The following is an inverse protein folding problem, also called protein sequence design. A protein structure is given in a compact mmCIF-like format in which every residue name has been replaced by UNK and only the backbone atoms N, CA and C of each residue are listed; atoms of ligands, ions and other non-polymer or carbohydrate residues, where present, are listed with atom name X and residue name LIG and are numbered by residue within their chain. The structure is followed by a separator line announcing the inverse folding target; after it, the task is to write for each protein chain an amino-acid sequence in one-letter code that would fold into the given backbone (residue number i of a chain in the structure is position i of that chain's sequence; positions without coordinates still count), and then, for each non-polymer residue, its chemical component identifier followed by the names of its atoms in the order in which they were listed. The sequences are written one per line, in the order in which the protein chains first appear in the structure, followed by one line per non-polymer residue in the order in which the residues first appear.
data_IF_933591528489
#
_entry.id   IF_933591528489
#
_cell.length_a   1.000
_cell.length_b   1.000
_cell.length_c   1.000
_cell.angle_alpha   90.00
_cell.angle_beta   90.00
_cell.angle_gamma   90.00
#
_symmetry.space_group_name_H-M   'P 1'
#
loop_
_entity.id
_entity.type
_entity.pdbx_description
1 polymer ?
#
# COMPACT_ATOMS: atom_id res chain seq x y z
N UNK A 1 44.33 10.36 3.01
CA UNK A 1 45.16 9.39 3.08
C UNK A 1 46.07 9.56 1.69
N UNK A 2 45.62 9.20 0.94
CA UNK A 2 46.51 9.19 -1.15
C UNK A 2 46.95 10.13 -1.29
N UNK A 3 45.98 11.50 -1.18
CA UNK A 3 47.03 12.94 -1.51
C UNK A 3 47.97 12.78 -0.47
N UNK A 4 48.37 12.60 0.49
CA UNK A 4 48.84 13.09 1.56
C UNK A 4 50.51 12.23 1.23
N UNK A 5 49.84 10.90 0.61
CA UNK A 5 50.94 10.27 0.49
C UNK A 5 51.80 10.41 -0.73
N UNK A 6 51.13 10.99 -2.10
CA UNK A 6 51.71 10.98 -3.27
C UNK A 6 52.58 12.34 -2.95
N UNK A 7 51.76 13.51 -2.21
CA UNK A 7 52.69 14.94 -2.32
C UNK A 7 53.80 14.55 -1.30
N UNK A 8 53.63 13.63 -0.26
CA UNK A 8 55.08 13.18 0.19
C UNK A 8 55.67 12.73 -0.27
N UNK A 9 55.32 11.49 -1.05
CA UNK A 9 56.58 10.76 -1.82
C UNK A 9 57.26 12.03 -2.74
N UNK A 10 56.24 12.84 -3.21
CA UNK A 10 57.14 13.82 -4.12
C UNK A 10 57.88 14.73 -3.46
N UNK A 11 57.20 15.12 -2.34
CA UNK A 11 58.35 16.15 -1.67
C UNK A 11 59.60 15.29 -1.49
N UNK A 12 59.57 13.64 -0.93
CA UNK A 12 60.88 12.96 -0.84
C UNK A 12 61.87 13.13 -1.88
N UNK A 13 60.94 12.89 -3.18
CA UNK A 13 62.13 12.90 -4.51
C UNK A 13 62.47 14.09 -4.84
N UNK A 14 61.94 15.34 -4.48
CA UNK A 14 62.58 17.12 -4.66
C UNK A 14 63.42 17.09 -3.40
N UNK A 15 63.30 16.67 -2.54
CA UNK A 15 64.48 16.88 -0.94
C UNK A 15 65.57 15.11 -1.34
N UNK A 16 65.21 14.13 -1.92
CA UNK A 16 66.37 13.52 -2.55
C UNK A 16 67.18 13.91 -4.12
N UNK A 17 66.83 14.79 -4.93
CA UNK A 17 67.00 15.46 -5.45
C UNK A 17 68.09 16.53 -5.52
N UNK A 18 67.72 17.03 -4.57
CA UNK A 18 68.34 18.14 -4.15
C UNK A 18 70.11 17.95 -2.76
N UNK A 19 69.85 16.71 -2.32
CA UNK A 19 70.81 15.85 -1.32
C UNK A 19 71.82 14.90 -2.34
N UNK A 20 70.96 14.80 -3.73
CA UNK A 20 72.19 13.64 -4.35
C UNK A 20 72.77 14.59 -5.68
N UNK A 21 72.05 16.02 -5.54
CA UNK A 21 72.04 16.82 -7.31
C UNK A 21 71.98 16.04 -7.98
N UNK A 22 70.59 15.26 -8.23
CA UNK A 22 70.16 15.02 -9.27
C UNK A 22 69.27 15.62 -10.00
N UNK A 23 69.86 16.13 -10.47
CA UNK A 23 68.32 16.87 -12.26
C UNK A 23 66.82 16.17 -12.36
N UNK A 24 67.22 14.86 -12.41
CA UNK A 24 66.20 13.85 -13.14
C UNK A 24 65.19 13.60 -11.73
N UNK A 25 65.51 13.81 -10.67
CA UNK A 25 64.36 13.40 -9.62
C UNK A 25 63.62 14.81 -9.57
N UNK A 26 63.29 15.90 -9.97
CA UNK A 26 63.01 17.25 -9.36
C UNK A 26 61.78 17.02 -10.58
N UNK A 27 61.24 16.70 -11.42
CA UNK A 27 60.25 16.55 -12.12
C UNK A 27 59.33 15.81 -12.23
N UNK A 28 59.18 14.29 -11.43
CA UNK A 28 58.90 13.96 -11.09
C UNK A 28 57.74 14.08 -9.76
N UNK A 29 59.16 14.30 -8.96
CA UNK A 29 59.20 15.00 -7.46
C UNK A 29 57.74 15.80 -7.33
N UNK A 30 58.40 17.13 -8.33
CA UNK A 30 57.10 18.44 -8.81
C UNK A 30 55.86 18.20 -9.04
N UNK A 31 55.72 17.19 -9.93
CA UNK A 31 54.38 16.48 -10.95
C UNK A 31 54.00 16.14 -9.73
N UNK A 32 54.51 15.27 -9.12
CA UNK A 32 53.74 14.47 -7.68
C UNK A 32 52.78 15.44 -6.79
N UNK A 33 53.87 16.51 -6.07
CA UNK A 33 53.30 17.22 -5.66
C UNK A 33 52.25 17.96 -6.03
N UNK A 34 52.17 18.71 -7.10
CA UNK A 34 51.01 19.51 -7.84
C UNK A 34 50.16 18.71 -8.40
N UNK A 35 50.42 17.45 -8.53
CA UNK A 35 49.02 16.42 -8.62
C UNK A 35 48.48 16.55 -6.94
N UNK A 36 49.19 16.27 -6.08
CA UNK A 36 48.14 15.87 -4.75
C UNK A 36 47.72 17.52 -4.49
N UNK A 37 48.20 18.61 -4.62
CA UNK A 37 47.77 19.74 -4.21
C UNK A 37 46.43 20.11 -4.97
N UNK A 38 46.66 19.99 -6.98
CA UNK A 38 45.67 20.49 -7.32
C UNK A 38 44.28 19.29 -7.20
N UNK A 39 44.55 18.06 -6.64
CA UNK A 39 43.18 17.39 -6.58
C UNK A 39 42.72 17.86 -5.28
N UNK A 40 43.05 17.59 -3.88
CA UNK A 40 42.78 18.11 -2.98
C UNK A 40 41.87 19.78 -3.17
N UNK A 41 42.33 20.32 -3.89
CA UNK A 41 42.04 21.73 -4.14
C UNK A 41 40.99 22.07 -5.01
N UNK A 42 40.46 21.00 -5.89
CA UNK A 42 39.69 20.83 -6.91
C UNK A 42 38.24 20.52 -5.84
N UNK A 43 38.73 18.92 -5.26
CA UNK A 43 38.00 18.12 -4.82
C UNK A 43 37.65 19.19 -3.47
N UNK A 44 38.11 20.18 -3.08
CA UNK A 44 37.24 20.84 -1.81
C UNK A 44 36.69 22.35 -2.37
N UNK A 45 37.13 22.44 -3.72
CA UNK A 45 36.46 23.37 -4.16
C UNK A 45 34.96 23.54 -4.76
N UNK A 46 35.04 22.45 -5.40
CA UNK A 46 33.78 21.39 -5.87
C UNK A 46 32.77 21.14 -4.79
N UNK A 47 33.57 20.49 -3.66
CA UNK A 47 32.32 20.35 -2.11
C UNK A 47 32.28 21.39 -1.52
N UNK A 48 32.99 22.60 -1.95
CA UNK A 48 32.25 24.11 -1.21
C UNK A 48 30.84 24.60 -1.96
N UNK A 49 30.04 24.16 -0.52
CA UNK A 49 28.51 24.86 -1.24
C UNK A 49 28.22 23.79 -2.19
N UNK A 50 28.37 22.70 -2.27
CA UNK A 50 27.75 21.64 -3.15
C UNK A 50 26.64 20.94 -2.06
N UNK A 51 25.54 20.84 -2.85
CA UNK A 51 24.36 20.27 -2.46
C UNK A 51 23.89 19.44 -3.20
N UNK A 52 22.99 18.14 -2.56
CA UNK A 52 22.35 17.16 -3.02
C UNK A 52 20.77 17.13 -2.27
N UNK A 53 19.38 17.27 -2.72
CA UNK A 53 18.08 17.57 -2.54
C UNK A 53 17.44 16.64 -3.20
N UNK A 54 16.43 16.05 -2.63
CA UNK A 54 14.93 15.30 -2.80
C UNK A 54 14.23 16.47 -3.51
N UNK A 55 14.04 16.37 -4.91
CA UNK A 55 12.42 17.19 -5.39
C UNK A 55 11.53 16.59 -4.88
N UNK A 56 11.04 17.88 -4.66
CA UNK A 56 9.41 17.51 -4.08
C UNK A 56 8.95 16.24 -4.95
N UNK A 57 8.33 15.44 -4.09
CA UNK A 57 7.35 14.68 -4.72
C UNK A 57 6.67 14.00 -4.14
N UNK A 58 5.22 12.59 -4.74
CA UNK A 58 3.96 12.45 -3.79
C UNK A 58 4.63 11.99 -2.47
N UNK A 59 3.87 12.85 -1.47
CA UNK A 59 4.24 12.15 -0.04
C UNK A 59 3.32 10.20 0.10
N UNK A 60 2.51 9.72 -0.74
CA UNK A 60 2.24 8.44 -0.62
C UNK A 60 2.48 7.81 -1.99
N UNK A 61 2.07 6.71 -2.04
CA UNK A 61 1.98 5.85 -3.13
C UNK A 61 1.78 4.47 -2.92
N UNK A 62 0.74 3.81 -3.72
CA UNK A 62 0.78 2.60 -3.66
C UNK A 62 1.78 1.43 -3.79
N UNK A 63 1.96 0.06 -3.02
CA UNK A 63 2.58 -0.61 -3.39
C UNK A 63 2.99 -1.12 -4.79
N UNK A 64 4.04 -1.10 -5.19
CA UNK A 64 4.64 -1.94 -6.83
C UNK A 64 4.26 -0.62 -7.65
N UNK A 65 3.32 0.08 -7.46
CA UNK A 65 3.43 1.37 -8.51
C UNK A 65 4.84 2.32 -8.37
N UNK A 66 5.18 2.67 -9.14
CA UNK A 66 6.48 3.54 -9.52
C UNK A 66 5.90 5.09 -8.92
N UNK A 67 7.12 5.18 -8.05
CA UNK A 67 7.39 6.35 -7.01
C UNK A 67 8.32 6.91 -8.13
N UNK A 68 8.08 8.51 -8.04
CA UNK A 68 9.34 9.32 -9.01
C UNK A 68 9.70 9.44 -7.60
N UNK A 69 11.35 9.63 -7.95
CA UNK A 69 12.36 10.07 -7.33
C UNK A 69 13.54 10.94 -8.12
N UNK A 70 12.66 11.94 -7.58
CA UNK A 70 14.06 13.51 -8.18
C UNK A 70 15.08 13.68 -7.35
N UNK A 71 16.16 14.09 -7.65
CA UNK A 71 17.23 14.32 -7.15
C UNK A 71 18.21 15.32 -7.67
N UNK A 72 18.05 16.16 -7.42
CA UNK A 72 19.54 17.91 -7.71
C UNK A 72 20.38 17.65 -6.93
N UNK A 73 21.31 17.62 -7.83
CA UNK A 73 22.68 17.82 -7.36
C UNK A 73 23.45 18.74 -8.01
N UNK A 74 23.58 19.83 -6.99
CA UNK A 74 23.98 21.35 -6.99
C UNK A 74 25.79 21.16 -6.99
N UNK A 75 26.64 21.43 -7.61
CA UNK A 75 28.58 21.36 -7.21
C UNK A 75 28.84 22.55 -6.91
N UNK A 76 30.02 22.78 -6.08
CA UNK A 76 29.85 24.60 -5.70
C UNK A 76 30.62 25.51 -6.41
N UNK A 77 32.08 25.84 -6.20
CA UNK A 77 32.72 27.20 -6.98
C UNK A 77 32.58 26.40 -8.24
N UNK A 78 33.48 24.99 -8.31
CA UNK A 78 33.70 24.61 -9.97
C UNK A 78 33.18 23.63 -9.93
N UNK A 79 32.94 22.90 -11.05
CA UNK A 79 31.95 21.58 -11.35
C UNK A 79 33.17 20.38 -10.60
N UNK A 80 32.19 19.19 -10.78
CA UNK A 80 32.77 18.02 -9.74
C UNK A 80 34.10 17.24 -11.12
N UNK A 81 35.34 17.18 -10.49
CA UNK A 81 36.10 16.62 -11.77
C UNK A 81 35.25 15.19 -11.68
N UNK A 82 34.61 14.36 -10.80
CA UNK A 82 34.40 12.93 -10.93
C UNK A 82 33.58 12.96 -9.60
N UNK A 83 32.29 11.98 -9.49
CA UNK A 83 32.27 11.06 -8.32
C UNK A 83 30.90 10.30 -8.46
N UNK A 84 29.70 10.08 -7.41
CA UNK A 84 29.28 9.45 -7.63
C UNK A 84 27.55 9.68 -6.61
N UNK A 85 26.74 10.00 -7.19
CA UNK A 85 25.49 10.21 -5.79
C UNK A 85 24.88 8.74 -5.51
N UNK A 86 25.36 8.32 -4.09
CA UNK A 86 24.24 7.31 -3.30
C UNK A 86 23.28 7.91 -2.88
N UNK A 87 21.83 7.09 -3.09
CA UNK A 87 20.62 7.18 -2.97
C UNK A 87 20.65 5.89 -1.84
N UNK A 88 19.92 5.72 -0.94
CA UNK A 88 19.94 4.39 -0.13
C UNK A 88 18.73 3.93 -0.92
N UNK A 89 18.08 4.58 -1.72
CA UNK A 89 17.01 3.96 -2.03
C UNK A 89 16.95 3.15 -3.42
N UNK A 90 18.32 3.13 -4.26
CA UNK A 90 18.41 3.15 -5.30
C UNK A 90 20.14 2.12 -4.66
N UNK A 91 19.83 0.47 -5.29
CA UNK A 91 21.28 -0.49 -5.15
C UNK A 91 22.17 -0.14 -5.69
N UNK A 92 22.48 1.05 -6.41
CA UNK A 92 23.92 1.40 -7.06
C UNK A 92 24.32 2.86 -6.83
N UNK A 93 25.58 2.96 -6.92
CA UNK A 93 25.98 4.70 -7.17
C UNK A 93 25.56 5.21 -8.47
N UNK A 94 25.49 6.75 -8.66
CA UNK A 94 24.89 7.18 -10.09
C UNK A 94 26.23 7.98 -10.27
N UNK A 95 26.83 7.86 -11.60
CA UNK A 95 27.98 8.73 -12.23
C UNK A 95 27.33 10.59 -12.19
N UNK A 96 27.87 11.03 -11.41
CA UNK A 96 28.21 12.53 -11.92
C UNK A 96 29.54 12.67 -11.76
N UNK A 97 28.97 13.91 -12.72
CA UNK A 97 30.11 14.84 -13.09
C UNK A 97 30.48 15.46 -14.06
N UNK A 98 31.60 16.71 -14.42
CA UNK A 98 31.35 17.75 -15.87
C UNK A 98 30.53 18.72 -15.27
N UNK A 99 29.37 18.60 -14.78
CA UNK A 99 28.30 19.95 -14.87
C UNK A 99 28.30 20.31 -13.40
N UNK A 100 27.84 21.72 -13.03
CA UNK A 100 27.63 21.99 -11.86
C UNK A 100 26.53 21.90 -11.22
N UNK A 101 25.43 21.44 -12.17
CA UNK A 101 24.00 21.28 -11.62
C UNK A 101 23.51 20.02 -12.30
N UNK A 102 23.00 19.16 -11.90
CA UNK A 102 22.84 17.79 -12.80
C UNK A 102 21.18 17.53 -11.85
N UNK A 103 20.29 16.87 -13.03
CA UNK A 103 19.16 16.32 -11.96
C UNK A 103 19.10 15.21 -12.77
N UNK A 104 18.68 13.74 -12.02
CA UNK A 104 18.32 12.80 -11.61
C UNK A 104 17.22 12.20 -11.67
N UNK A 105 16.01 11.78 -12.21
CA UNK A 105 15.10 11.27 -12.48
C UNK A 105 15.14 9.62 -12.30
N UNK A 106 14.59 8.97 -11.32
CA UNK A 106 13.83 7.51 -11.26
C UNK A 106 13.15 6.99 -10.52
N UNK A 107 12.41 5.99 -11.10
CA UNK A 107 11.29 5.67 -10.22
C UNK A 107 11.88 4.44 -9.26
N UNK A 108 11.39 4.62 -8.17
CA UNK A 108 11.20 3.41 -7.64
C UNK A 108 10.21 2.10 -6.90
N UNK A 109 9.71 1.59 -6.55
CA UNK A 109 9.06 0.62 -5.91
C UNK A 109 9.36 -0.06 -4.92
N UNK A 110 8.03 0.03 -4.22
CA UNK A 110 8.28 0.10 -2.82
C UNK A 110 6.67 -1.52 -2.85
N UNK A 111 7.83 -2.66 -2.01
CA UNK A 111 7.29 -4.38 -2.25
C UNK A 111 6.20 -4.29 -0.95
N UNK A 112 6.21 -3.66 0.18
CA UNK A 112 5.55 -3.31 1.20
C UNK A 112 5.24 -2.13 1.92
N UNK A 113 3.70 -2.25 2.09
CA UNK A 113 3.16 -0.63 2.98
C UNK A 113 3.73 -0.31 3.93
N UNK A 114 3.48 0.73 4.71
CA UNK A 114 3.80 1.24 5.77
C UNK A 114 4.22 2.90 5.29
N UNK A 115 4.92 3.70 7.02
CA UNK A 115 5.94 4.55 6.58
C UNK A 115 7.22 4.12 6.24
N UNK A 116 7.86 4.69 5.35
CA UNK A 116 9.20 4.64 4.99
C UNK A 116 9.93 6.17 4.87
N UNK A 117 10.74 5.80 6.20
CA UNK A 117 11.25 7.20 6.40
C UNK A 117 12.66 6.93 5.59
N UNK A 118 13.26 7.73 4.33
CA UNK A 118 14.10 8.09 3.75
C UNK A 118 15.27 8.50 4.37
N UNK A 119 16.65 7.50 4.42
CA UNK A 119 17.62 7.90 4.73
C UNK A 119 18.16 8.76 3.70
N UNK A 120 19.26 10.13 4.25
CA UNK A 120 19.97 11.24 3.26
C UNK A 120 20.50 10.41 2.12
N UNK A 121 20.09 11.23 0.63
CA UNK A 121 21.04 11.15 -0.21
C UNK A 121 22.60 11.62 0.22
N UNK A 122 23.74 10.86 -0.55
CA UNK A 122 24.88 11.57 0.16
C UNK A 122 25.54 11.76 -1.50
N UNK A 123 26.55 12.52 -1.95
CA UNK A 123 27.34 13.19 -2.78
C UNK A 123 28.71 12.59 -2.32
N UNK A 124 29.44 12.00 -3.16
CA UNK A 124 30.74 11.96 -3.43
C UNK A 124 31.51 12.46 -4.06
N UNK A 125 32.07 13.43 -3.90
CA UNK A 125 32.86 14.03 -5.27
C UNK A 125 34.65 13.15 -4.76
N UNK A 126 34.99 13.08 -5.79
CA UNK A 126 36.37 12.51 -6.46
C UNK A 126 37.26 12.98 -7.19
N UNK A 127 38.31 13.10 -7.26
CA UNK A 127 39.63 13.33 -8.52
C UNK A 127 39.22 12.33 -9.01
N UNK A 128 39.97 12.40 -10.49
CA UNK A 128 40.07 11.28 -11.44
C UNK A 128 41.10 10.28 -10.97
N UNK A 129 42.15 10.57 -10.03
CA UNK A 129 43.42 9.70 -10.01
C UNK A 129 42.96 9.12 -8.61
N UNK A 130 41.46 9.18 -7.70
CA UNK A 130 40.78 8.78 -6.26
C UNK A 130 42.20 8.80 -5.11
N UNK A 131 42.86 10.39 -5.23
CA UNK A 131 43.58 10.79 -4.64
C UNK A 131 43.39 11.27 -3.30
N UNK A 132 41.54 11.95 -3.74
CA UNK A 132 41.36 12.97 -2.59
C UNK A 132 39.49 12.52 -3.02
N UNK A 133 38.86 12.20 -1.89
CA UNK A 133 37.47 12.42 -1.86
C UNK A 133 36.81 13.39 -0.80
N UNK A 134 35.39 13.99 -0.94
CA UNK A 134 34.64 14.66 -0.48
C UNK A 134 33.22 14.12 -0.14
N UNK A 135 32.84 13.86 1.08
CA UNK A 135 31.54 13.40 1.01
C UNK A 135 30.59 14.77 1.77
N UNK A 136 29.25 14.76 0.82
CA UNK A 136 28.59 15.74 1.36
C UNK A 136 27.13 15.29 1.61
N UNK A 137 26.56 15.26 2.60
CA UNK A 137 25.42 14.54 2.95
C UNK A 137 24.33 15.55 2.60
N UNK A 138 23.06 14.85 2.15
CA UNK A 138 21.88 15.49 1.68
C UNK A 138 20.67 16.12 2.88
N UNK A 139 19.50 16.24 2.98
CA UNK A 139 18.86 16.55 4.01
C UNK A 139 18.24 14.90 4.56
N UNK A 140 18.11 14.78 5.94
CA UNK A 140 17.42 13.30 6.21
C UNK A 140 16.34 14.01 6.62
N UNK A 141 15.08 12.94 7.10
CA UNK A 141 13.62 13.04 7.85
C UNK A 141 12.57 13.25 6.98
N UNK A 142 12.86 12.91 5.79
CA UNK A 142 11.59 12.49 4.42
C UNK A 142 10.68 11.36 4.98
N UNK A 143 9.45 11.19 4.80
CA UNK A 143 8.70 9.51 4.99
C UNK A 143 8.19 9.51 3.79
N UNK A 144 7.72 8.61 3.16
CA UNK A 144 6.47 8.29 2.01
C UNK A 144 5.84 7.33 2.97
N UNK A 145 4.85 7.56 3.14
CA UNK A 145 3.50 6.48 2.87
C UNK A 145 3.35 5.52 1.86
N UNK A 146 3.45 3.86 1.77
CA UNK A 146 3.40 2.97 0.70
C UNK A 146 1.40 2.73 1.88
N UNK A 147 1.11 2.55 0.29
CA UNK A 147 -0.38 2.40 0.81
C UNK A 147 -0.76 1.11 0.06
N UNK A 148 -1.82 0.37 0.93
CA UNK A 148 -1.74 -1.39 0.15
C UNK A 148 -2.12 -1.11 -0.78
N UNK A 149 -1.87 -2.10 -1.89
CA UNK A 149 -2.62 -2.39 -2.89
C UNK A 149 -4.12 -2.47 -3.25
N UNK A 150 -4.96 -2.03 -4.24
CA UNK A 150 -6.25 -2.82 -4.20
C UNK A 150 -6.21 -3.97 -5.37
N UNK A 151 -6.91 -5.26 -4.89
CA UNK A 151 -6.41 -6.18 -5.90
C UNK A 151 -8.30 -6.41 -6.19
N UNK A 152 -8.73 -7.32 -7.66
CA UNK A 152 -9.94 -7.57 -8.03
C UNK A 152 -10.29 -9.01 -7.03
N UNK A 153 -11.16 -8.53 -6.64
CA UNK A 153 -12.02 -10.30 -5.51
C UNK A 153 -12.57 -11.15 -6.78
N UNK A 154 -12.27 -12.53 -6.87
CA UNK A 154 -11.69 -13.15 -7.80
C UNK A 154 -12.82 -14.76 -7.01
N UNK A 155 -14.45 -14.93 -7.55
CA UNK A 155 -15.26 -15.76 -7.20
C UNK A 155 -14.71 -17.10 -7.60
N UNK A 156 -14.60 -17.97 -6.56
CA UNK A 156 -14.48 -19.35 -6.75
C UNK A 156 -15.52 -20.46 -6.99
N UNK A 157 -15.45 -20.48 -8.50
CA UNK A 157 -16.61 -21.34 -9.10
C UNK A 157 -16.75 -21.07 -10.31
N UNK A 158 -16.34 -19.63 -10.86
CA UNK A 158 -16.56 -19.40 -12.36
C UNK A 158 -15.14 -20.18 -13.17
N UNK A 159 -15.84 -21.05 -12.98
CA UNK A 159 -14.88 -22.22 -14.62
C UNK A 159 -15.20 -22.05 -15.75
N UNK A 160 -14.83 -20.62 -16.44
CA UNK A 160 -14.85 -20.50 -17.55
C UNK A 160 -13.41 -19.42 -18.39
N UNK A 161 -12.47 -19.89 -18.49
CA UNK A 161 -11.67 -19.48 -19.73
C UNK A 161 -11.09 -17.87 -19.65
N UNK A 162 -10.10 -18.05 -19.14
CA UNK A 162 -9.17 -16.26 -19.43
C UNK A 162 -9.08 -16.39 -20.86
N UNK A 163 -9.93 -14.92 -21.27
CA UNK A 163 -9.97 -14.34 -22.34
C UNK A 163 -10.02 -13.23 -22.53
N UNK A 164 -8.63 -12.56 -22.48
CA UNK A 164 -8.50 -11.16 -22.57
C UNK A 164 -9.00 -10.39 -24.04
N UNK A 165 -9.53 -9.66 -23.88
CA UNK A 165 -10.30 -9.08 -24.76
C UNK A 165 -10.76 -7.41 -23.95
N UNK A 166 -10.23 -6.08 -24.07
CA UNK A 166 -11.44 -4.87 -23.95
C UNK A 166 -12.08 -5.30 -24.98
N UNK A 167 -13.20 -3.75 -24.38
CA UNK A 167 -14.67 -3.10 -25.19
C UNK A 167 -15.51 -4.14 -25.77
N UNK A 168 -16.63 -2.89 -25.19
CA UNK A 168 -17.91 -2.67 -25.84
C UNK A 168 -18.93 -3.27 -25.05
N UNK A 169 -20.18 -2.78 -24.75
CA UNK A 169 -21.37 -2.75 -25.59
C UNK A 169 -22.26 -2.94 -24.45
N UNK A 170 -22.83 -1.78 -23.99
CA UNK A 170 -24.43 -2.01 -23.59
C UNK A 170 -25.32 -2.70 -23.13
N UNK A 171 -26.18 -3.07 -22.08
CA UNK A 171 -27.08 -3.48 -21.79
C UNK A 171 -26.62 -4.90 -21.07
N UNK A 172 -26.66 -5.49 -19.90
CA UNK A 172 -27.19 -5.89 -18.95
C UNK A 172 -26.70 -6.03 -17.57
N UNK A 173 -27.30 -5.48 -16.84
CA UNK A 173 -27.33 -5.20 -15.55
C UNK A 173 -27.48 -7.20 -15.02
N UNK A 174 -26.41 -7.52 -15.19
CA UNK A 174 -26.03 -8.60 -14.95
C UNK A 174 -25.41 -9.20 -13.72
N UNK A 175 -25.44 -9.87 -12.86
CA UNK A 175 -25.15 -10.67 -11.07
C UNK A 175 -23.67 -10.45 -11.28
N UNK A 176 -22.86 -9.93 -11.74
CA UNK A 176 -21.42 -9.67 -11.34
C UNK A 176 -21.08 -9.02 -10.59
N UNK A 177 -21.00 -9.45 -9.14
CA UNK A 177 -20.21 -8.84 -7.80
C UNK A 177 -20.39 -9.01 -6.34
N UNK A 178 -21.96 -9.98 -6.53
CA UNK A 178 -22.69 -10.05 -5.02
C UNK A 178 -21.69 -11.55 -4.71
N UNK A 179 -21.17 -11.21 -3.25
CA UNK A 179 -20.48 -12.02 -2.71
C UNK A 179 -21.17 -12.96 -2.07
N UNK A 180 -21.17 -14.29 -2.02
CA UNK A 180 -21.98 -14.89 -1.49
C UNK A 180 -22.27 -14.76 0.09
N UNK A 181 -23.68 -14.97 -0.03
CA UNK A 181 -23.99 -14.19 1.75
C UNK A 181 -24.05 -12.75 1.78
N UNK A 182 -23.78 -12.15 0.99
CA UNK A 182 -24.06 -10.37 0.93
C UNK A 182 -25.78 -10.36 0.27
N UNK A 183 -26.33 -11.67 -0.81
CA UNK A 183 -27.61 -11.95 -0.48
C UNK A 183 -28.73 -12.02 0.79
N UNK A 184 -28.33 -10.62 1.15
CA UNK A 184 -29.60 -10.52 2.73
C UNK A 184 -30.89 -10.40 1.28
N UNK A 185 -31.76 -11.62 1.21
CA UNK A 185 -32.97 -11.15 0.56
C UNK A 185 -33.36 -9.85 1.27
N UNK A 186 -33.60 -8.96 0.19
CA UNK A 186 -34.56 -7.87 0.22
C UNK A 186 -35.64 -8.22 1.19
N UNK A 187 -36.13 -9.06 1.93
CA UNK A 187 -36.87 -8.76 2.88
C UNK A 187 -38.05 -8.35 3.04
N UNK A 188 -39.09 -8.39 2.35
CA UNK A 188 -39.61 -7.33 2.57
C UNK A 188 -40.73 -6.86 4.17
N UNK A 189 -39.85 -7.00 4.80
CA UNK A 189 -39.90 -7.03 6.38
C UNK A 189 -40.73 -5.47 6.84
N UNK A 190 -40.19 -4.64 5.94
CA UNK A 190 -40.16 -2.95 5.75
C UNK A 190 -41.48 -2.71 5.19
N UNK A 191 -42.83 -3.27 5.23
CA UNK A 191 -43.68 -2.24 4.66
C UNK A 191 -44.81 -1.84 5.57
N UNK A 192 -45.08 -0.52 5.77
CA UNK A 192 -45.93 -0.01 6.81
C UNK A 192 -47.51 0.74 5.96
N UNK A 193 -48.16 0.90 6.67
CA UNK A 193 -49.46 2.01 6.18
C UNK A 193 -48.74 3.01 5.69
N UNK A 194 -49.17 3.56 4.59
CA UNK A 194 -49.09 5.07 4.19
C UNK A 194 -49.58 5.95 4.74
N UNK A 195 -48.26 7.38 4.77
CA UNK A 195 -49.20 8.59 5.30
C UNK A 195 -49.32 9.10 4.44
N UNK A 196 -50.38 10.11 5.05
CA UNK A 196 -50.40 11.28 3.53
C UNK A 196 -49.38 12.12 3.55
N UNK A 197 -48.66 12.61 2.87
CA UNK A 197 -47.68 13.61 2.62
C UNK A 197 -45.73 12.73 2.56
N UNK A 198 -46.45 11.61 1.89
CA UNK A 198 -45.19 10.77 1.80
C UNK A 198 -44.85 10.85 0.43
N UNK A 199 -43.56 10.62 -0.12
CA UNK A 199 -43.51 10.90 -1.52
C UNK A 199 -44.08 9.43 -2.07
N UNK A 200 -45.10 9.55 -3.04
CA UNK A 200 -45.76 8.37 -4.23
C UNK A 200 -44.80 7.55 -4.43
N UNK A 201 -43.38 8.19 -4.64
CA UNK A 201 -42.23 6.62 -5.07
C UNK A 201 -41.72 5.84 -4.27
N UNK A 202 -42.25 6.18 -2.75
CA UNK A 202 -42.08 4.83 -1.52
C UNK A 202 -43.47 3.83 -1.83
N UNK A 203 -44.52 4.68 -2.74
CA UNK A 203 -45.64 3.46 -2.51
C UNK A 203 -44.90 2.12 -3.09
N UNK A 204 -45.30 0.90 -2.25
CA UNK A 204 -45.02 -0.68 -3.20
C UNK A 204 -46.66 -0.80 -4.16
N UNK A 205 -46.49 -0.66 -5.06
CA UNK A 205 -47.65 -0.83 -5.68
C UNK A 205 -47.95 -2.63 -5.72
N UNK A 206 -46.84 -3.29 -6.03
CA UNK A 206 -47.51 -4.43 -6.09
C UNK A 206 -47.82 -5.10 -4.54
N UNK A 207 -47.59 -4.59 -3.21
CA UNK A 207 -48.37 -4.85 -2.42
C UNK A 207 -49.90 -4.02 -2.60
N UNK A 208 -49.84 -2.96 -3.17
CA UNK A 208 -51.06 -2.30 -3.10
C UNK A 208 -52.33 -3.03 -3.75
N UNK A 209 -51.89 -3.89 -4.86
CA UNK A 209 -52.47 -4.50 -6.09
C UNK A 209 -52.92 -5.43 -5.57
N UNK A 210 -52.13 -6.25 -4.08
CA UNK A 210 -52.84 -7.60 -4.18
C UNK A 210 -53.44 -7.38 -2.83
N UNK A 211 -52.88 -6.34 -1.85
CA UNK A 211 -53.96 -6.18 -0.70
C UNK A 211 -55.06 -4.67 -0.87
N UNK A 212 -55.40 -4.34 -1.69
CA UNK A 212 -55.97 -2.99 -1.37
C UNK A 212 -55.77 -1.55 -0.89
N UNK A 213 -54.62 -2.49 0.20
CA UNK A 213 -53.72 -1.27 0.98
C UNK A 213 -52.80 -0.28 0.48
N UNK A 214 -52.34 0.73 0.65
CA UNK A 214 -51.64 1.23 0.42
C UNK A 214 -50.14 1.47 1.35
N UNK A 215 -49.47 0.74 0.95
CA UNK A 215 -47.99 0.36 1.70
C UNK A 215 -47.13 1.08 1.18
N UNK A 216 -46.04 1.48 2.24
CA UNK A 216 -44.93 2.56 1.71
C UNK A 216 -43.52 1.45 1.82
N UNK A 217 -42.60 1.94 1.24
CA UNK A 217 -41.28 0.85 1.97
C UNK A 217 -40.19 2.00 3.02
N UNK A 218 -40.50 1.22 4.12
CA UNK A 218 -39.44 1.89 5.06
C UNK A 218 -38.36 1.68 4.89
N UNK A 219 -37.68 2.76 3.69
CA UNK A 219 -35.84 2.68 3.78
C UNK A 219 -35.37 2.81 5.06
N UNK A 220 -34.72 1.75 5.64
CA UNK A 220 -34.34 1.29 6.58
C UNK A 220 -32.86 2.08 6.38
N UNK A 221 -32.58 2.97 7.08
CA UNK A 221 -31.39 3.77 6.78
C UNK A 221 -30.36 2.69 5.85
N UNK A 222 -29.72 3.43 4.98
CA UNK A 222 -28.63 2.51 4.35
C UNK A 222 -27.42 2.17 5.04
N UNK A 223 -27.30 2.81 6.22
CA UNK A 223 -26.41 2.62 7.19
C UNK A 223 -26.35 1.29 7.62
N UNK A 224 -27.68 1.03 8.07
CA UNK A 224 -28.07 -0.16 8.90
C UNK A 224 -27.68 -1.28 8.27
N UNK A 225 -27.78 -1.44 6.79
CA UNK A 225 -27.63 -2.83 6.23
C UNK A 225 -26.46 -2.62 5.49
N UNK A 226 -25.53 -2.03 5.38
CA UNK A 226 -24.23 -1.86 4.52
C UNK A 226 -22.87 -2.89 5.58
N UNK A 227 -22.39 -4.17 4.93
CA UNK A 227 -21.70 -4.59 5.16
C UNK A 227 -20.47 -4.20 5.84
N UNK A 228 -20.51 -5.49 6.86
CA UNK A 228 -18.93 -4.39 7.62
C UNK A 228 -17.55 -5.14 7.49
N UNK A 229 -16.47 -4.81 7.32
CA UNK A 229 -15.08 -5.42 7.17
C UNK A 229 -14.59 -5.21 8.65
N UNK A 230 -14.34 -6.14 9.24
CA UNK A 230 -13.20 -5.98 10.25
C UNK A 230 -11.86 -6.77 10.26
N UNK A 231 -11.13 -5.90 10.25
CA UNK A 231 -9.60 -6.21 10.39
C UNK A 231 -9.54 -6.58 11.63
N UNK A 232 -9.20 -8.10 11.97
CA UNK A 232 -7.89 -8.49 13.09
C UNK A 232 -6.60 -8.79 12.91
N UNK A 233 -6.06 -7.58 12.96
CA UNK A 233 -4.36 -7.81 13.23
C UNK A 233 -3.71 -8.37 14.27
N UNK A 234 -4.54 -9.28 15.17
CA UNK A 234 -4.15 -9.95 16.37
C UNK A 234 -3.20 -11.05 15.66
N UNK A 235 -1.89 -11.51 16.58
CA UNK A 235 -1.29 -12.51 16.26
C UNK A 235 -1.13 -13.07 15.08
N UNK A 236 -0.57 -12.10 13.43
CA UNK A 236 -0.54 -12.46 12.52
C UNK A 236 0.91 -13.40 12.64
N UNK A 237 0.27 -14.67 11.43
CA UNK A 237 1.13 -16.05 11.44
C UNK A 237 2.72 -15.47 10.93
N UNK A 238 2.27 -14.89 9.84
CA UNK A 238 3.79 -13.26 9.69
C UNK A 238 3.43 -12.57 9.00
N UNK A 239 4.64 -11.87 8.78
CA UNK A 239 3.95 -9.84 8.14
C UNK A 239 3.93 -9.90 7.23
N UNK A 240 3.91 -11.20 6.07
CA UNK A 240 3.56 -11.17 5.00
C UNK A 240 1.83 -11.49 4.97
N UNK A 241 1.72 -12.32 5.85
CA UNK A 241 0.40 -12.63 5.97
C UNK A 241 -0.23 -11.84 6.77
N UNK A 242 -0.01 -10.61 7.60
CA UNK A 242 -0.33 -9.58 8.00
C UNK A 242 -0.72 -8.03 7.30
N UNK A 243 0.29 -8.39 6.14
CA UNK A 243 0.28 -7.32 4.87
C UNK A 243 -1.07 -8.19 3.67
N UNK A 244 -0.79 -9.17 3.61
CA UNK A 244 -1.95 -10.00 2.41
C UNK A 244 -3.71 -9.33 2.94
N UNK A 245 -3.60 -9.72 4.47
CA UNK A 245 -4.96 -9.50 5.43
C UNK A 245 -5.40 -7.82 5.26
N UNK A 246 -4.44 -6.91 5.26
CA UNK A 246 -4.56 -5.75 4.97
C UNK A 246 -4.75 -4.97 3.89
N UNK A 247 -4.35 -5.66 2.51
CA UNK A 247 -4.71 -5.99 1.40
C UNK A 247 -6.10 -6.23 1.00
N UNK A 248 -6.17 -7.42 1.25
CA UNK A 248 -7.51 -8.16 1.10
C UNK A 248 -8.61 -7.02 2.08
N UNK A 249 -8.75 -5.93 3.09
CA UNK A 249 -9.72 -5.45 3.85
C UNK A 249 -9.60 -4.42 2.93
N UNK A 250 -8.70 -3.75 2.02
CA UNK A 250 -8.68 -2.44 1.32
C UNK A 250 -9.46 -3.33 0.24
N UNK A 251 -9.02 -3.88 -0.40
CA UNK A 251 -9.70 -4.58 -1.68
C UNK A 251 -11.39 -4.85 -1.64
N UNK A 252 -11.85 -5.26 -0.45
CA UNK A 252 -13.09 -5.67 -0.43
C UNK A 252 -13.83 -4.20 0.13
N UNK A 253 -12.87 -3.43 0.71
CA UNK A 253 -13.75 -1.77 1.21
C UNK A 253 -13.76 -1.51 -0.08
N UNK A 254 -13.41 -1.10 -1.11
CA UNK A 254 -13.52 -0.81 -2.28
C UNK A 254 -14.34 -1.46 -2.94
N UNK A 255 -14.55 -2.98 -3.25
CA UNK A 255 -15.20 -3.52 -3.97
C UNK A 255 -16.47 -3.75 -3.11
N UNK A 256 -17.10 -3.41 -2.13
CA UNK A 256 -18.39 -3.11 -1.44
C UNK A 256 -19.04 -1.78 -1.35
N UNK A 257 -17.74 -1.11 -1.34
CA UNK A 257 -18.11 0.64 -1.19
C UNK A 257 -18.81 1.06 -2.73
N UNK A 258 -18.44 0.25 -3.88
CA UNK A 258 -18.55 0.68 -4.94
C UNK A 258 -20.06 0.45 -5.17
N UNK A 259 -20.38 -0.62 -4.63
CA UNK A 259 -21.80 -1.77 -4.92
C UNK A 259 -22.95 -1.09 -3.97
N UNK A 260 -22.44 -0.83 -2.81
CA UNK A 260 -23.97 0.14 -2.04
C UNK A 260 -23.16 0.61 -0.79
N UNK A 261 -21.88 0.59 -0.49
CA UNK A 261 -21.13 1.30 0.62
C UNK A 261 -20.80 -0.02 1.93
N UNK A 262 -19.76 0.40 2.79
CA UNK A 262 -19.23 -0.46 3.55
C UNK A 262 -18.93 0.36 4.48
N UNK A 263 -19.10 -0.63 5.62
CA UNK A 263 -18.90 -0.03 7.24
C UNK A 263 -17.42 -0.75 7.09
N UNK A 264 -16.27 -0.16 7.65
CA UNK A 264 -14.51 -0.68 8.01
C UNK A 264 -14.54 -0.11 9.25
N UNK A 265 -13.69 -1.14 10.29
CA UNK A 265 -13.83 -1.53 11.56
C UNK A 265 -11.94 -1.75 11.48
N UNK A 266 -11.38 -1.30 12.02
CA UNK A 266 -9.86 -0.84 11.69
C UNK A 266 -9.19 -1.44 13.82
N UNK A 267 -8.02 -2.39 13.53
CA UNK A 267 -7.76 -2.21 14.87
C UNK A 267 -7.62 -0.91 15.77
N UNK A 268 -7.87 -0.50 16.79
CA UNK A 268 -8.25 -0.31 18.31
C UNK A 268 -9.52 1.35 18.00
N UNK A 269 -10.30 0.82 16.42
CA UNK A 269 -11.30 1.53 16.48
C UNK A 269 -12.57 0.81 17.50
N UNK A 270 -13.19 1.93 17.99
CA UNK A 270 -14.41 1.78 18.68
C UNK A 270 -16.03 1.54 17.92
N UNK A 271 -15.77 2.17 16.84
CA UNK A 271 -16.84 2.78 15.70
C UNK A 271 -15.97 2.36 14.40
N UNK A 272 -17.16 1.84 13.41
CA UNK A 272 -16.78 1.85 12.13
C UNK A 272 -16.73 2.96 11.43
N UNK A 273 -16.09 2.78 10.25
CA UNK A 273 -15.82 4.27 9.64
C UNK A 273 -16.84 3.87 8.15
N UNK A 274 -17.63 4.66 8.18
CA UNK A 274 -18.49 4.39 6.30
C UNK A 274 -17.53 4.73 5.53
N UNK A 275 -17.82 3.88 4.48
CA UNK A 275 -17.30 4.57 3.47
C UNK A 275 -18.19 4.33 2.08
N UNK A 276 -18.80 5.13 1.68
CA UNK A 276 -20.00 5.17 1.02
C UNK A 276 -19.59 5.06 -0.69
N UNK A 277 -20.37 5.05 -1.48
CA UNK A 277 -20.12 5.11 -2.82
C UNK A 277 -19.67 5.71 -3.53
N UNK A 278 -19.49 7.16 -3.37
CA UNK A 278 -18.49 8.66 -3.63
C UNK A 278 -16.85 8.03 -3.12
N UNK A 279 -16.90 7.14 -2.43
CA UNK A 279 -15.48 6.91 -1.81
C UNK A 279 -14.49 8.43 -1.29
N UNK A 280 -15.66 9.38 -0.51
CA UNK A 280 -15.15 10.49 -0.06
C UNK A 280 -13.74 10.03 1.22
N UNK A 281 -14.79 9.17 2.14
CA UNK A 281 -13.41 8.39 3.47
C UNK A 281 -12.90 7.67 2.87
N UNK A 282 -12.01 7.26 2.03
CA UNK A 282 -11.43 6.01 1.23
C UNK A 282 -9.91 6.49 1.62
N UNK A 283 -9.85 7.47 1.29
CA UNK A 283 -8.37 7.88 1.09
C UNK A 283 -7.90 8.18 2.74
N UNK A 284 -8.27 8.33 3.73
CA UNK A 284 -8.14 8.16 5.45
C UNK A 284 -8.15 6.84 5.53
N UNK A 285 -9.42 6.04 5.45
CA UNK A 285 -9.25 4.67 5.25
C UNK A 285 -8.02 3.93 5.00
N UNK A 286 -7.99 4.30 3.23
CA UNK A 286 -6.32 3.29 3.22
C UNK A 286 -5.08 4.10 3.76
N UNK A 287 -5.18 5.14 4.45
CA UNK A 287 -4.11 5.62 4.47
C UNK A 287 -3.41 5.37 6.41
N UNK A 288 -4.92 4.75 6.55
CA UNK A 288 -5.14 4.14 8.20
C UNK A 288 -4.64 2.84 7.82
N UNK A 289 -5.06 2.23 6.92
CA UNK A 289 -4.79 1.21 6.74
C UNK A 289 -3.36 0.60 6.30
N UNK A 290 -2.62 1.25 5.80
CA UNK A 290 -0.95 0.89 5.41
C UNK A 290 -0.34 1.28 6.28
N UNK A 291 -0.75 1.73 7.92
CA UNK A 291 -0.27 1.97 9.04
C UNK A 291 -0.42 0.82 9.93
N UNK A 292 -1.51 -0.20 9.73
CA UNK A 292 -1.81 -1.41 10.54
C UNK A 292 -0.94 -2.20 10.79
N UNK A 293 -0.19 -2.31 11.96
CA UNK A 293 0.45 -3.28 12.54
C UNK A 293 -0.03 -4.43 13.62
N UNK A 294 0.52 -5.50 13.88
CA UNK A 294 0.47 -5.99 15.04
C UNK A 294 -0.60 -5.53 16.11
N UNK A 295 -2.06 -6.19 16.26
CA UNK A 295 -2.61 -5.01 17.70
C UNK A 295 -2.64 -6.30 18.98
N UNK A 296 -2.82 -5.93 19.60
CA UNK A 296 -2.96 -6.99 21.04
C UNK A 296 -4.37 -7.34 21.17
N UNK A 297 -5.14 -6.09 20.96
CA UNK A 297 -6.79 -5.83 21.60
C UNK A 297 -7.69 -6.63 20.50
N UNK A 298 -8.65 -7.26 20.80
CA UNK A 298 -9.83 -8.18 19.92
C UNK A 298 -10.97 -6.48 19.25
N UNK A 299 -10.89 -6.44 17.85
CA UNK A 299 -12.04 -5.39 17.38
C UNK A 299 -13.12 -5.49 18.52
N UNK A 300 -14.17 -4.16 18.47
CA UNK A 300 -15.01 -4.02 19.32
C UNK A 300 -16.08 -3.92 18.36
N UNK A 301 -16.75 -5.11 17.96
CA UNK A 301 -17.87 -5.82 17.50
C UNK A 301 -19.28 -4.55 17.74
N UNK A 302 -19.43 -4.12 18.88
CA UNK A 302 -20.26 -3.46 20.25
C UNK A 302 -21.26 -3.23 19.57
N UNK A 303 -21.49 -2.65 18.02
CA UNK A 303 -23.01 -2.53 17.51
C UNK A 303 -22.74 -2.91 15.70
N UNK A 304 -22.31 -4.02 15.47
CA UNK A 304 -22.72 -4.61 14.20
C UNK A 304 -23.98 -3.89 13.72
N UNK A 305 -24.21 -4.07 12.24
CA UNK A 305 -25.24 -4.18 11.83
C UNK A 305 -26.18 -5.44 11.97
N UNK A 306 -27.74 -5.41 12.66
CA UNK A 306 -28.35 -6.74 13.04
C UNK A 306 -28.81 -7.45 11.70
N UNK A 307 -28.76 -6.43 10.26
CA UNK A 307 -29.02 -6.58 9.39
C UNK A 307 -27.89 -6.84 7.87
N UNK A 308 -26.63 -6.60 7.99
CA UNK A 308 -25.93 -6.39 6.88
C UNK A 308 -24.95 -7.91 7.29
N UNK A 309 -23.67 -7.69 6.35
CA UNK A 309 -23.18 -9.12 6.64
C UNK A 309 -21.72 -8.60 7.38
N UNK A 310 -21.47 -9.32 7.77
CA UNK A 310 -19.82 -9.21 8.70
C UNK A 310 -18.95 -9.98 7.73
N UNK A 311 -17.76 -9.10 7.60
CA UNK A 311 -16.52 -10.20 6.52
C UNK A 311 -15.56 -9.58 7.60
N UNK A 312 -14.97 -10.66 8.44
CA UNK A 312 -13.76 -10.82 9.43
C UNK A 312 -12.64 -10.82 8.42
N UNK A 313 -11.56 -10.08 8.58
CA UNK A 313 -10.53 -10.39 8.03
C UNK A 313 -9.46 -10.42 9.00
N UNK A 314 -8.53 -11.40 8.80
CA UNK A 314 -7.53 -11.84 9.58
C UNK A 314 -6.14 -12.30 9.11
N UNK A 315 -4.93 -12.03 9.79
CA UNK A 315 -4.02 -12.73 9.52
C UNK A 315 -3.28 -13.94 10.20
N UNK A 316 -4.03 -14.17 11.03
CA UNK A 316 -3.50 -15.33 12.28
C UNK A 316 -3.96 -16.92 11.96
N UNK A 317 -3.24 -17.81 12.16
CA UNK A 317 -3.64 -19.05 11.72
C UNK A 317 -4.41 -19.44 12.28
N UNK A 318 -6.11 -19.92 12.12
CA UNK A 318 -6.85 -20.07 12.72
C UNK A 318 -6.95 -21.53 12.72
N UNK A 319 -7.21 -22.78 14.20
CA UNK A 319 -7.37 -23.69 13.79
C UNK A 319 -9.38 -23.92 14.10
N UNK A 320 -9.91 -22.71 14.41
CA UNK A 320 -11.34 -22.08 14.17
C UNK A 320 -11.36 -21.19 13.64
N UNK A 321 -12.98 -21.15 13.79
CA UNK A 321 -13.82 -19.09 13.17
C UNK A 321 -13.55 -18.45 14.55
N UNK A 322 -13.08 -17.40 14.36
CA UNK A 322 -13.37 -16.48 15.59
C UNK A 322 -14.82 -16.78 16.43
N UNK A 323 -15.05 -16.72 17.59
CA UNK A 323 -15.71 -16.47 18.27
C UNK A 323 -16.66 -15.29 18.40
N UNK A 324 -15.83 -14.03 18.11
CA UNK A 324 -16.36 -12.96 17.79
C UNK A 324 -17.38 -12.77 16.45
N UNK A 325 -17.06 -13.44 15.53
CA UNK A 325 -17.31 -13.93 14.43
C UNK A 325 -18.83 -14.56 14.42
N UNK A 326 -18.71 -15.92 14.79
CA UNK A 326 -19.95 -16.86 15.16
C UNK A 326 -21.14 -15.90 16.12
N UNK A 327 -20.31 -15.25 16.99
CA UNK A 327 -21.69 -14.43 17.77
C UNK A 327 -22.17 -13.09 17.42
N UNK A 328 -21.70 -12.77 16.21
CA UNK A 328 -22.19 -11.44 15.56
C UNK A 328 -23.30 -11.46 14.94
N UNK A 329 -24.52 -10.91 15.33
CA UNK A 329 -25.32 -10.40 15.26
C UNK A 329 -25.31 -9.70 13.42
N UNK A 330 -25.49 -10.88 12.56
CA UNK A 330 -24.82 -10.45 11.26
C UNK A 330 -26.26 -11.69 10.13
N UNK A 331 -26.32 -11.06 9.28
CA UNK A 331 -27.33 -11.91 8.50
C UNK A 331 -26.47 -12.96 7.92
N UNK A 332 -25.02 -12.37 7.66
CA UNK A 332 -24.25 -13.11 6.53
C UNK A 332 -23.01 -13.08 7.38
N UNK A 333 -22.15 -13.84 7.31
CA UNK A 333 -20.43 -14.04 8.43
C UNK A 333 -19.92 -14.74 7.47
N UNK A 334 -18.66 -14.14 6.99
CA UNK A 334 -17.51 -14.53 6.02
C UNK A 334 -16.07 -14.45 6.87
N UNK A 335 -15.25 -15.68 6.97
CA UNK A 335 -13.85 -15.09 7.29
C UNK A 335 -13.13 -15.26 5.92
N UNK A 336 -12.16 -14.31 6.40
CA UNK A 336 -11.12 -14.18 5.14
C UNK A 336 -9.89 -14.09 5.74
N UNK A 337 -8.84 -15.01 5.05
CA UNK A 337 -7.62 -15.52 5.72
C UNK A 337 -7.26 -15.51 4.85
N UNK A 338 -5.86 -15.27 5.03
CA UNK A 338 -4.02 -16.16 4.10
C UNK A 338 -4.30 -17.83 3.69
N UNK A 339 -4.96 -18.22 5.40
CA UNK A 339 -4.67 -19.63 5.72
C UNK A 339 -6.29 -20.20 5.67
N UNK A 340 -6.63 -20.47 4.88
CA UNK A 340 -8.63 -21.06 4.61
C UNK A 340 -8.37 -22.63 5.63
N UNK A 341 -9.52 -22.28 6.54
CA UNK A 341 -10.11 -23.21 7.38
C UNK A 341 -10.34 -24.68 6.46
N UNK A 342 -9.63 -26.11 6.54
CA UNK A 342 -9.90 -27.15 5.93
C UNK A 342 -11.62 -27.26 5.91
N UNK A 343 -11.95 -27.37 6.74
CA UNK A 343 -13.62 -27.71 7.12
C UNK A 343 -14.59 -26.57 6.25
N UNK A 344 -13.93 -25.55 6.00
CA UNK A 344 -14.78 -24.30 5.15
C UNK A 344 -15.03 -24.82 3.57
N UNK A 345 -15.76 -24.47 2.75
CA UNK A 345 -15.26 -23.76 1.25
C UNK A 345 -15.24 -22.70 1.15
N UNK A 346 -14.12 -22.55 0.46
CA UNK A 346 -13.67 -21.02 -0.41
C UNK A 346 -14.97 -20.81 -1.17
N UNK A 347 -14.95 -19.66 -1.36
CA UNK A 347 -16.49 -19.20 -2.27
C UNK A 347 -15.62 -18.09 -2.97
N UNK A 348 -14.57 -17.38 -2.70
CA UNK A 348 -13.50 -16.43 -3.19
C UNK A 348 -12.27 -15.88 -3.07
N UNK A 349 -11.45 -15.34 -3.39
CA UNK A 349 -10.04 -14.94 -3.10
C UNK A 349 -10.00 -13.75 -3.18
N UNK A 350 -9.02 -12.89 -2.72
CA UNK A 350 -8.78 -11.29 -2.62
C UNK A 350 -7.50 -11.77 -1.73
N UNK A 351 -6.58 -10.83 -2.40
CA UNK A 351 -5.61 -10.69 -2.43
C UNK A 351 -4.10 -11.53 -1.48
N UNK A 352 -4.46 -13.13 -1.92
CA UNK A 352 -3.70 -14.09 -1.51
C UNK A 352 -4.83 -14.17 -0.46
N UNK A 353 -5.63 -14.17 0.01
CA UNK A 353 -6.46 -14.70 1.18
C UNK A 353 -7.78 -14.99 0.56
N UNK A 354 -8.73 -16.54 1.33
CA UNK A 354 -9.68 -16.83 0.80
C UNK A 354 -10.42 -16.65 2.12
N UNK A 355 -11.75 -16.15 0.66
CA UNK A 355 -12.83 -15.88 1.56
C UNK A 355 -13.77 -17.65 2.04
N UNK A 356 -14.43 -17.20 3.27
CA UNK A 356 -15.28 -18.53 3.69
C UNK A 356 -16.17 -18.43 4.51
N UNK A 357 -17.33 -18.96 4.09
CA UNK A 357 -19.18 -18.23 4.83
C UNK A 357 -18.85 -19.00 5.91
N UNK A 358 -19.14 -17.94 6.69
CA UNK A 358 -19.67 -19.46 8.61
C UNK A 358 -20.86 -18.91 8.73
N UNK A 359 -21.88 -20.02 8.44
CA UNK A 359 -22.91 -20.25 8.65
C UNK A 359 -23.75 -21.56 8.72
N UNK A 360 -24.90 -22.30 8.95
CA UNK A 360 -25.45 -23.23 8.94
C UNK A 360 -25.85 -23.06 7.34
N UNK A 361 -25.27 -24.51 6.48
CA UNK A 361 -25.65 -24.66 5.23
C UNK A 361 -27.15 -24.55 5.60
N UNK A 362 -27.88 -23.99 4.47
CA UNK A 362 -29.06 -23.47 4.23
C UNK A 362 -29.42 -25.18 4.01
N UNK A 363 -30.13 -25.75 4.81
CA UNK A 363 -30.83 -27.41 4.36
C UNK A 363 -31.82 -27.03 3.05
N UNK A 364 -31.37 -27.51 2.35
CA UNK A 364 -31.85 -28.33 1.39
C UNK A 364 -33.04 -29.15 1.66
N UNK A 365 -33.93 -28.79 1.62
CA UNK A 365 -34.94 -29.21 2.49
C UNK A 365 -35.45 -30.31 1.10
N UNK A 366 -35.08 -31.03 0.92
CA UNK A 366 -35.28 -32.74 -0.13
C UNK A 366 -36.64 -33.20 0.60
N UNK A 367 -37.84 -32.75 0.60
CA UNK A 367 -38.99 -33.05 0.75
C UNK A 367 -39.27 -34.70 0.33
N UNK A 368 -38.71 -35.33 0.53
CA UNK A 368 -38.90 -36.85 0.19
C UNK A 368 -40.20 -37.04 0.08
N UNK A 369 -41.31 -36.65 -0.90
CA UNK A 369 -42.50 -37.50 -0.90
C UNK A 369 -42.92 -38.94 -0.90
N UNK A 370 -42.34 -39.40 0.44
CA UNK A 370 -43.44 -40.77 0.70
C UNK A 370 -44.67 -40.90 0.09
N UNK A 371 -44.62 -41.55 -1.42
CA UNK A 371 -45.89 -42.03 -2.07
C UNK A 371 -46.33 -43.48 -0.98
N UNK A 372 -47.53 -43.48 -0.35
CA UNK A 372 -47.76 -44.28 0.02
C UNK A 372 -48.98 -44.96 -0.95
N UNK A 373 -48.35 -46.37 -1.22
CA UNK A 373 -49.34 -46.55 -2.01
C UNK A 373 -50.47 -47.40 -1.06
#
# INVERSE_FOLDING_TARGET
MRAAAAGGLGAALVLAGAVFDSASLYPPGVALVLLSVGAVAWVRLAARNAAVERAPGPTSVVEEQPWPLGLRVSSGIVPPPGGELLEPLLGWPVPIGGRRSQRVRINVRFSRRGRRGLAAPELVIRDPLRLCERRVAGPAGEEVLVLPRVEPVSVAGGGGRAGAGPLSGHGGRAAAGRLPGAEAELDLDGLRPYRPGASASRIHWPAVARTGEMLERRLVAESESSPLVVLDSRRPASEEALDAAVRAAASLTIHLARVGGVAVLLPGDRRATQVGSDLSAWPAVHARLAVVGAASGAPALGRAPRSGAVIWVTAADLARSPAALTRAPAAGRVLVTPHPLRALAVTFTVAGCSGQPIGRPAHSGGRAQRTAA
#
